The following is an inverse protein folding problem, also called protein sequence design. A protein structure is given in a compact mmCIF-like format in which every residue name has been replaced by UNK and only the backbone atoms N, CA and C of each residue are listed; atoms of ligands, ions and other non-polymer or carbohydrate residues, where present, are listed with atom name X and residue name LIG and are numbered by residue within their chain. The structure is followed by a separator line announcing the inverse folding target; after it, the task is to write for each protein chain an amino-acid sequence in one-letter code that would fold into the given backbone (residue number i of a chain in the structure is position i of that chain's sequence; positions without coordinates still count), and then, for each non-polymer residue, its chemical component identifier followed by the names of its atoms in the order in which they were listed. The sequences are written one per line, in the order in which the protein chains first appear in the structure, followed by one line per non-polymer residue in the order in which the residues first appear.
data_IF_279674537132
#
_entry.id   IF_279674537132
#
_cell.length_a   1.000
_cell.length_b   1.000
_cell.length_c   1.000
_cell.angle_alpha   90.00
_cell.angle_beta   90.00
_cell.angle_gamma   90.00
#
_symmetry.space_group_name_H-M   'P 1'
#
loop_
_entity.id
_entity.type
_entity.pdbx_description
1 polymer ?
#
# COMPACT_ATOMS: atom_id res chain seq x y z
N UNK A 1 17.58 -11.43 -11.47
CA UNK A 1 16.27 -11.23 -11.81
C UNK A 1 16.18 -9.50 -12.19
N UNK A 2 15.79 -9.66 -13.60
CA UNK A 2 15.39 -7.95 -13.92
C UNK A 2 14.17 -7.71 -12.92
N UNK A 3 14.82 -6.83 -12.29
CA UNK A 3 14.02 -5.93 -11.67
C UNK A 3 12.94 -4.52 -12.96
N UNK A 4 12.02 -5.43 -13.16
CA UNK A 4 10.73 -4.73 -13.70
C UNK A 4 10.47 -3.74 -13.37
N UNK A 5 10.00 -2.38 -14.25
CA UNK A 5 9.41 -1.39 -13.95
C UNK A 5 8.08 -1.48 -13.47
N UNK A 6 7.72 -1.56 -12.36
CA UNK A 6 6.59 -1.78 -12.01
C UNK A 6 5.81 -0.65 -10.87
N UNK A 7 4.40 -0.50 -11.33
CA UNK A 7 3.54 -0.02 -10.49
C UNK A 7 2.20 -0.84 -9.70
N UNK A 8 2.51 -0.61 -8.74
CA UNK A 8 1.38 -1.18 -7.59
C UNK A 8 0.35 -0.22 -7.17
N UNK A 9 -1.28 -0.82 -7.35
CA UNK A 9 -2.62 -0.47 -7.05
C UNK A 9 -3.33 -1.03 -6.36
N UNK A 10 -3.82 -0.83 -5.29
CA UNK A 10 -5.02 -1.03 -4.56
C UNK A 10 -5.91 -0.73 -4.82
N UNK A 11 -6.63 -0.53 -6.16
CA UNK A 11 -7.91 -0.31 -6.80
C UNK A 11 -7.73 -0.59 -8.48
N UNK A 12 -8.24 -1.18 -8.58
CA UNK A 12 -7.94 -2.04 -10.63
C UNK A 12 -8.78 -0.52 -11.39
N UNK A 13 -9.53 0.23 -11.22
CA UNK A 13 -10.13 1.38 -12.47
C UNK A 13 -8.73 2.02 -12.50
N UNK A 14 -8.03 2.40 -11.00
CA UNK A 14 -6.79 3.34 -11.07
C UNK A 14 -6.02 2.58 -11.75
N UNK A 15 -5.44 1.31 -11.81
CA UNK A 15 -4.64 0.67 -12.29
C UNK A 15 -4.51 0.12 -14.11
N UNK A 16 -6.30 -0.04 -14.35
CA UNK A 16 -6.45 0.28 -15.80
C UNK A 16 -6.23 1.76 -16.27
N UNK A 17 -6.46 2.64 -15.70
CA UNK A 17 -6.44 4.02 -16.05
C UNK A 17 -4.88 4.48 -15.87
N UNK A 18 -4.02 3.62 -15.65
CA UNK A 18 -2.20 3.66 -15.64
C UNK A 18 -1.81 2.77 -16.55
N UNK A 19 -2.49 1.74 -16.97
CA UNK A 19 -2.13 1.26 -18.24
C UNK A 19 -2.58 1.88 -19.72
N UNK A 20 -4.05 2.87 -19.61
CA UNK A 20 -4.11 3.46 -20.59
C UNK A 20 -3.15 4.45 -20.92
N UNK A 21 -3.00 4.76 -19.55
CA UNK A 21 -1.96 6.73 -20.22
C UNK A 21 -0.35 6.11 -20.75
N UNK A 22 0.12 4.87 -20.17
CA UNK A 22 1.34 3.95 -20.39
C UNK A 22 1.51 4.06 -21.97
N UNK A 23 0.04 3.45 -22.59
CA UNK A 23 0.01 3.04 -23.79
C UNK A 23 -0.48 4.37 -25.13
N UNK A 24 -1.18 5.48 -24.38
CA UNK A 24 -1.28 6.38 -24.69
C UNK A 24 0.01 7.21 -24.89
N UNK A 25 1.20 7.09 -24.19
CA UNK A 25 2.58 7.87 -24.64
C UNK A 25 3.19 7.04 -25.72
N UNK A 26 2.71 5.58 -25.82
CA UNK A 26 3.51 5.04 -26.86
C UNK A 26 4.18 3.79 -26.39
N UNK A 27 4.12 3.55 -24.81
CA UNK A 27 4.58 2.52 -24.13
C UNK A 27 3.98 1.08 -24.22
N UNK A 28 4.91 0.17 -24.25
CA UNK A 28 4.16 -0.67 -23.81
C UNK A 28 3.85 -1.02 -22.62
N UNK A 29 2.64 -1.73 -21.83
CA UNK A 29 2.23 -1.99 -20.62
C UNK A 29 1.21 -3.15 -20.70
N UNK A 30 1.10 -3.84 -19.44
CA UNK A 30 0.74 -5.30 -18.83
C UNK A 30 -0.35 -5.15 -17.26
N UNK A 31 -1.29 -5.09 -16.97
CA UNK A 31 -1.63 -5.51 -15.99
C UNK A 31 -1.39 -7.36 -15.92
N UNK A 32 -0.94 -7.21 -14.40
CA UNK A 32 -1.60 -8.28 -13.88
C UNK A 32 -1.71 -8.18 -12.47
N UNK A 33 -3.02 -9.16 -11.87
CA UNK A 33 -3.87 -9.35 -10.95
C UNK A 33 -3.13 -10.08 -9.49
N UNK A 34 -2.40 -10.17 -8.42
CA UNK A 34 -2.17 -11.21 -7.74
C UNK A 34 -2.93 -10.80 -6.77
N UNK A 35 -3.10 -12.29 -5.91
CA UNK A 35 -4.09 -12.05 -5.11
C UNK A 35 -3.18 -12.77 -3.83
N UNK A 36 -2.91 -12.24 -2.76
CA UNK A 36 -2.21 -12.28 -1.43
C UNK A 36 -3.32 -12.86 -0.25
N UNK A 37 -3.16 -13.98 0.55
CA UNK A 37 -3.77 -14.30 1.34
C UNK A 37 -2.59 -14.40 2.75
N UNK A 38 -3.67 -13.32 3.61
CA UNK A 38 -2.72 -13.04 5.00
C UNK A 38 -3.89 -13.85 6.20
N UNK A 39 -3.07 -14.30 7.41
CA UNK A 39 -3.82 -14.57 8.08
C UNK A 39 -3.54 -14.15 9.75
N UNK A 40 -4.27 -13.52 10.45
CA UNK A 40 -4.20 -13.44 11.95
C UNK A 40 -4.81 -13.96 12.61
N UNK A 41 -4.38 -14.60 14.03
CA UNK A 41 -4.98 -15.34 14.97
C UNK A 41 -5.33 -14.31 15.91
N UNK A 42 -6.49 -13.97 16.04
CA UNK A 42 -6.79 -13.42 16.54
C UNK A 42 -8.42 -13.34 17.78
N UNK A 43 -8.21 -12.81 19.45
CA UNK A 43 -9.08 -13.94 20.70
C UNK A 43 -10.43 -12.66 20.45
N UNK A 44 -11.62 -12.74 20.22
CA UNK A 44 -12.71 -12.75 20.53
C UNK A 44 -13.37 -12.61 22.10
N UNK A 45 -13.74 -11.72 22.43
CA UNK A 45 -14.71 -11.77 24.11
C UNK A 45 -15.08 -10.64 24.46
N UNK A 46 -15.55 -10.35 25.52
CA UNK A 46 -16.06 -9.15 25.89
C UNK A 46 -14.64 -8.41 26.60
N UNK A 47 -14.87 -6.65 26.94
CA UNK A 47 -14.29 -6.12 26.98
C UNK A 47 -13.60 -6.46 28.94
N UNK A 48 -14.44 -6.94 29.43
CA UNK A 48 -14.39 -7.40 31.21
C UNK A 48 -13.43 -8.99 31.12
N UNK A 49 -13.89 -9.54 29.77
CA UNK A 49 -13.42 -11.08 29.60
C UNK A 49 -12.30 -10.63 29.94
N UNK A 50 -11.49 -9.75 28.74
CA UNK A 50 -10.00 -9.20 28.26
C UNK A 50 -9.56 -8.90 29.66
N UNK A 51 -10.42 -7.95 29.94
CA UNK A 51 -9.60 -7.21 31.42
C UNK A 51 -9.44 -8.04 32.16
N UNK A 52 -9.84 -9.16 32.92
CA UNK A 52 -9.32 -10.28 33.32
C UNK A 52 -8.75 -11.19 33.04
N UNK A 53 -8.50 -11.43 31.68
CA UNK A 53 -7.50 -12.63 31.08
C UNK A 53 -6.05 -11.78 31.26
N UNK A 54 -6.19 -10.12 31.07
CA UNK A 54 -4.64 -9.37 30.34
C UNK A 54 -4.19 -9.49 32.30
N UNK A 55 -5.08 -8.70 33.17
CA UNK A 55 -4.68 -8.86 34.35
C UNK A 55 -4.15 -10.28 34.91
N UNK A 56 -4.83 -11.07 34.72
CA UNK A 56 -4.40 -12.56 34.90
C UNK A 56 -2.38 -12.69 34.41
N UNK A 57 -2.41 -12.27 33.27
CA UNK A 57 -1.49 -12.75 32.17
C UNK A 57 -0.42 -12.05 33.00
N UNK A 58 -0.44 -10.48 33.26
CA UNK A 58 0.39 -9.88 33.79
C UNK A 58 0.94 -9.52 35.09
N UNK A 59 0.13 -10.67 35.85
CA UNK A 59 0.62 -10.99 37.31
C UNK A 59 1.88 -12.77 37.08
N UNK A 60 1.90 -13.07 35.99
CA UNK A 60 2.86 -14.52 35.83
C UNK A 60 3.81 -13.67 35.03
N UNK A 61 3.96 -12.96 34.13
CA UNK A 61 5.14 -12.43 33.51
C UNK A 61 5.55 -11.14 33.12
N UNK A 62 6.89 -10.78 34.28
CA UNK A 62 7.44 -9.51 34.36
C UNK A 62 7.98 -9.12 33.03
N UNK A 63 8.22 -10.10 31.66
CA UNK A 63 9.14 -9.96 30.83
C UNK A 63 8.34 -8.95 29.76
N UNK A 64 6.88 -9.13 29.20
CA UNK A 64 6.71 -9.10 27.96
C UNK A 64 5.38 -7.92 28.60
N UNK A 65 5.73 -6.83 29.51
CA UNK A 65 5.13 -6.04 29.71
C UNK A 65 4.21 -4.61 28.30
N UNK A 66 5.40 -4.75 27.64
CA UNK A 66 5.01 -4.07 26.28
C UNK A 66 3.52 -4.42 24.99
N UNK A 67 3.62 -6.38 25.62
CA UNK A 67 2.24 -6.89 24.49
C UNK A 67 0.87 -6.49 25.03
N UNK A 68 1.21 -6.88 26.26
CA UNK A 68 0.04 -6.92 27.28
C UNK A 68 -0.54 -6.00 27.41
N UNK A 69 0.40 -4.67 27.43
CA UNK A 69 0.07 -3.40 27.29
C UNK A 69 -0.68 -2.21 25.64
N UNK A 70 -0.28 -2.81 25.00
CA UNK A 70 -0.84 -3.01 23.33
C UNK A 70 -2.44 -3.47 23.90
N UNK A 71 -2.56 -5.06 24.31
CA UNK A 71 -3.66 -5.34 24.55
C UNK A 71 -4.66 -4.71 25.37
N UNK A 72 -4.06 -4.46 26.60
CA UNK A 72 -4.97 -3.65 27.64
C UNK A 72 -5.64 -2.07 26.82
N UNK A 73 -4.58 -1.74 25.93
CA UNK A 73 -4.84 -0.34 25.25
C UNK A 73 -5.83 -0.50 24.22
N UNK A 74 -5.58 -1.68 23.44
CA UNK A 74 -6.99 -1.73 22.36
C UNK A 74 -8.10 -1.83 23.23
N UNK A 75 -8.50 -2.34 23.89
CA UNK A 75 -8.93 -3.00 24.90
C UNK A 75 -10.03 -1.00 25.37
N UNK A 76 -8.94 -0.64 26.13
CA UNK A 76 -9.58 0.84 26.56
C UNK A 76 -10.08 1.60 25.39
N UNK A 77 -9.32 1.06 24.34
CA UNK A 77 -9.87 2.38 23.13
C UNK A 77 -11.13 1.51 22.53
N UNK A 78 -11.42 0.62 22.47
CA UNK A 78 -12.52 0.35 21.95
C UNK A 78 -14.20 0.14 22.99
N UNK A 79 -13.56 0.27 24.57
CA UNK A 79 -14.55 0.71 25.39
C UNK A 79 -14.81 2.14 25.26
N UNK A 80 -13.61 2.97 24.74
CA UNK A 80 -14.31 4.62 25.37
C UNK A 80 -14.65 4.85 23.80
N UNK A 81 -14.25 4.47 23.10
CA UNK A 81 -15.51 4.50 21.71
C UNK A 81 -16.11 4.09 21.31
N UNK A 82 -16.84 2.83 22.13
CA UNK A 82 -18.27 2.24 22.19
C UNK A 82 -19.19 3.57 23.50
N UNK A 83 -18.14 4.15 24.77
CA UNK A 83 -18.98 4.71 25.83
C UNK A 83 -19.40 6.07 24.74
N UNK A 84 -18.64 6.46 24.16
CA UNK A 84 -18.70 7.61 23.21
C UNK A 84 -19.52 7.81 22.47
N UNK A 85 -19.51 6.98 21.43
CA UNK A 85 -20.82 6.92 20.43
C UNK A 85 -22.11 6.58 21.05
N UNK A 86 -22.55 5.65 22.11
CA UNK A 86 -23.28 5.57 22.42
C UNK A 86 -24.01 6.65 23.61
N UNK A 87 -22.99 7.45 24.60
CA UNK A 87 -23.83 8.70 24.83
C UNK A 87 -23.83 9.44 23.88
N UNK A 88 -23.30 9.69 22.44
CA UNK A 88 -23.73 10.43 21.31
C UNK A 88 -25.38 10.33 21.09
N UNK A 89 -25.35 9.07 20.61
CA UNK A 89 -26.69 8.48 20.42
C UNK A 89 -27.89 8.74 21.19
N UNK A 90 -27.50 8.71 22.69
CA UNK A 90 -28.59 9.11 23.61
C UNK A 90 -28.93 10.34 23.69
N UNK A 91 -27.63 11.43 23.42
CA UNK A 91 -28.22 12.88 23.03
C UNK A 91 -28.47 13.34 22.32
N UNK A 92 -27.92 13.20 21.12
CA UNK A 92 -28.50 13.82 19.79
C UNK A 92 -28.79 12.88 18.60
N UNK A 93 -29.20 11.76 18.82
CA UNK A 93 -29.28 10.67 17.99
C UNK A 93 -28.14 10.14 17.04
N UNK A 94 -26.85 10.74 17.30
CA UNK A 94 -25.58 10.08 16.23
C UNK A 94 -25.23 11.43 15.92
N UNK A 95 -25.97 12.55 15.68
CA UNK A 95 -26.45 13.83 14.35
C UNK A 95 -24.75 14.27 14.52
N UNK A 96 -23.49 13.80 14.89
CA UNK A 96 -22.10 14.03 14.67
C UNK A 96 -21.77 13.07 13.65
N UNK A 97 -22.40 12.10 13.31
CA UNK A 97 -21.64 10.87 11.96
C UNK A 97 -22.10 11.31 10.59
N UNK A 98 -23.35 12.30 11.08
CA UNK A 98 -23.67 13.08 9.64
C UNK A 98 -22.75 13.92 9.06
N UNK A 99 -21.67 14.66 9.66
CA UNK A 99 -20.83 15.78 9.60
C UNK A 99 -19.69 15.30 8.80
N UNK A 100 -19.40 13.99 8.78
CA UNK A 100 -18.63 13.19 7.72
C UNK A 100 -19.23 13.07 6.24
N UNK A 101 -20.08 13.18 6.22
CA UNK A 101 -20.92 13.48 4.64
C UNK A 101 -21.40 14.33 4.08
N UNK A 102 -21.68 15.56 5.03
CA UNK A 102 -22.23 16.37 5.08
C UNK A 102 -21.39 17.65 4.86
N UNK A 103 -20.18 17.99 5.51
CA UNK A 103 -18.47 18.88 5.38
C UNK A 103 -17.64 17.90 5.50
N UNK A 104 -17.27 17.12 4.41
CA UNK A 104 -16.05 16.44 4.53
C UNK A 104 -15.05 17.21 4.21
N UNK A 105 -15.08 18.60 3.43
CA UNK A 105 -14.03 19.39 3.06
C UNK A 105 -13.47 19.96 4.58
N UNK A 106 -14.35 20.08 5.37
CA UNK A 106 -14.36 20.73 6.40
C UNK A 106 -13.11 20.45 7.60
N UNK A 107 -13.03 18.93 7.46
CA UNK A 107 -12.96 18.13 8.29
C UNK A 107 -11.16 17.87 8.04
N UNK A 108 -10.39 17.35 8.98
CA UNK A 108 -9.31 17.39 8.63
C UNK A 108 -9.05 15.66 8.69
N UNK A 109 -8.24 14.99 7.87
CA UNK A 109 -8.09 13.84 7.61
C UNK A 109 -8.13 12.95 8.68
N UNK A 110 -7.78 13.49 9.94
CA UNK A 110 -7.38 12.29 11.61
C UNK A 110 -9.08 12.46 11.78
N UNK A 111 -9.88 13.71 11.50
CA UNK A 111 -11.16 14.04 12.18
C UNK A 111 -12.11 13.25 10.93
N UNK A 112 -12.33 13.33 9.98
CA UNK A 112 -12.41 12.17 8.74
C UNK A 112 -13.02 10.55 8.99
N UNK A 113 -11.31 10.20 9.41
CA UNK A 113 -11.19 9.02 9.60
C UNK A 113 -11.66 8.46 11.16
N UNK A 114 -11.73 9.07 11.86
CA UNK A 114 -12.17 9.30 13.44
C UNK A 114 -13.89 8.45 12.99
N UNK A 115 -14.18 9.38 12.47
CA UNK A 115 -15.85 9.35 11.94
C UNK A 115 -16.20 8.57 11.59
N UNK A 116 -15.00 7.92 10.24
CA UNK A 116 -15.52 6.95 9.35
C UNK A 116 -15.31 5.86 10.41
N UNK A 117 -14.52 5.61 10.92
CA UNK A 117 -14.44 4.19 11.39
C UNK A 117 -15.52 4.11 12.95
N UNK A 118 -15.71 5.26 13.75
CA UNK A 118 -17.33 5.38 14.45
C UNK A 118 -18.93 4.65 13.52
N UNK A 119 -18.73 5.31 12.13
CA UNK A 119 -19.65 4.91 11.70
C UNK A 119 -19.97 3.45 10.90
N UNK A 120 -18.68 2.92 11.25
CA UNK A 120 -18.57 1.47 11.34
C UNK A 120 -18.91 1.03 12.23
N UNK A 121 -18.06 1.25 13.31
CA UNK A 121 -18.62 0.30 14.53
C UNK A 121 -20.33 0.87 14.92
N UNK A 122 -20.91 1.67 14.60
CA UNK A 122 -22.53 2.21 14.06
C UNK A 122 -22.81 0.89 13.42
N UNK A 123 -22.75 0.73 12.43
CA UNK A 123 -23.26 -0.56 11.50
C UNK A 123 -22.90 -1.94 12.39
N UNK A 124 -21.82 -1.80 12.96
CA UNK A 124 -21.75 -3.31 13.68
C UNK A 124 -22.93 -3.15 14.64
N UNK A 125 -22.78 -2.33 15.40
CA UNK A 125 -24.18 -2.43 16.63
C UNK A 125 -25.41 -2.36 16.21
N UNK A 126 -25.71 -1.87 14.67
CA UNK A 126 -27.05 -1.92 14.38
C UNK A 126 -27.29 -3.50 14.17
N UNK A 127 -26.63 -3.92 13.09
CA UNK A 127 -26.60 -5.41 13.17
C UNK A 127 -26.47 -6.53 14.04
N UNK A 128 -25.98 -5.80 15.58
CA UNK A 128 -26.09 -6.64 16.69
C UNK A 128 -27.47 -6.36 17.55
N UNK A 129 -28.15 -5.36 17.13
CA UNK A 129 -28.97 -4.83 17.58
C UNK A 129 -29.10 -3.80 18.91
N UNK A 130 -27.98 -3.44 18.64
CA UNK A 130 -27.64 -2.63 20.14
C UNK A 130 -28.57 -1.07 19.57
N UNK A 131 -28.67 -0.64 18.73
CA UNK A 131 -29.19 0.63 17.83
C UNK A 131 -29.77 -0.03 16.47
N UNK A 132 -31.03 1.12 16.85
CA UNK A 132 -32.23 0.99 15.81
C UNK A 132 -32.10 2.55 14.65
N UNK A 133 -32.25 2.55 13.98
CA UNK A 133 -32.30 3.98 12.65
C UNK A 133 -34.04 4.26 12.64
N UNK A 134 -34.01 4.94 12.99
CA UNK A 134 -35.56 5.54 12.81
C UNK A 134 -35.69 6.68 12.56
N UNK A 135 -36.56 7.47 11.58
CA UNK A 135 -36.51 8.69 11.19
C UNK A 135 -35.40 9.51 11.13
N UNK A 136 -34.53 9.01 10.25
CA UNK A 136 -33.30 9.76 10.43
C UNK A 136 -32.27 10.15 11.79
N UNK A 137 -33.18 8.94 13.11
CA UNK A 137 -31.93 9.58 14.10
C UNK A 137 -31.66 7.87 14.28
N UNK A 138 -30.44 7.58 14.99
CA UNK A 138 -29.85 6.30 15.50
C UNK A 138 -30.72 6.52 17.23
N UNK A 139 -31.32 5.39 17.72
CA UNK A 139 -32.39 5.05 18.13
C UNK A 139 -31.65 3.49 19.36
N UNK A 140 -31.40 4.00 20.38
CA UNK A 140 -30.69 2.86 21.30
C UNK A 140 -31.88 1.25 21.93
N UNK A 141 -31.75 0.49 21.19
CA UNK A 141 -32.98 -0.48 21.66
C UNK A 141 -32.84 -1.07 22.89
N UNK A 142 -31.32 -1.19 23.72
CA UNK A 142 -31.59 -1.93 24.87
C UNK A 142 -29.88 -0.98 25.43
N UNK A 143 -30.34 -1.03 26.71
CA UNK A 143 -29.14 -0.55 27.45
C UNK A 143 -28.10 -1.98 27.27
N UNK A 144 -26.86 -1.37 26.78
CA UNK A 144 -25.79 -2.29 26.96
C UNK A 144 -24.58 -1.66 27.79
N UNK A 145 -23.98 -2.66 28.56
CA UNK A 145 -23.07 -2.03 29.61
C UNK A 145 -21.65 -1.93 28.60
N UNK A 146 -20.62 -1.36 28.18
CA UNK A 146 -19.32 -1.23 28.07
C UNK A 146 -18.97 -2.34 28.21
N UNK A 147 -18.61 -2.78 29.62
CA UNK A 147 -17.87 -4.19 29.82
C UNK A 147 -18.39 -5.05 28.91
N UNK A 148 -19.86 -5.37 28.94
CA UNK A 148 -19.61 -6.15 27.46
C UNK A 148 -19.93 -6.54 25.91
N UNK A 149 -19.43 -5.39 25.87
CA UNK A 149 -19.00 -5.04 24.52
C UNK A 149 -18.01 -5.80 23.97
N UNK A 150 -18.36 -6.90 22.46
CA UNK A 150 -17.13 -7.50 22.01
C UNK A 150 -16.26 -6.99 21.29
N UNK A 151 -14.68 -7.08 21.71
CA UNK A 151 -14.01 -6.63 21.20
C UNK A 151 -12.77 -7.66 20.61
N UNK A 152 -12.28 -7.45 19.76
CA UNK A 152 -11.13 -8.51 19.17
C UNK A 152 -9.74 -7.80 19.48
N UNK A 153 -9.10 -8.92 20.02
CA UNK A 153 -7.66 -8.74 20.29
C UNK A 153 -6.55 -10.04 19.38
N UNK A 154 -5.43 -9.42 18.60
CA UNK A 154 -4.79 -10.17 18.72
C UNK A 154 -3.53 -10.94 19.26
N UNK A 155 -3.83 -12.75 18.83
CA UNK A 155 -3.72 -13.56 19.98
C UNK A 155 -1.62 -13.53 20.33
N UNK A 156 -1.10 -12.39 19.48
CA UNK A 156 0.28 -12.58 19.83
C UNK A 156 0.42 -11.22 21.01
N UNK A 157 -0.04 -10.59 21.57
CA UNK A 157 -0.72 -9.57 22.15
C UNK A 157 -1.05 -10.15 23.71
N UNK A 158 -1.37 -11.15 23.48
CA UNK A 158 -1.74 -11.85 24.64
C UNK A 158 -0.87 -13.31 25.31
N UNK A 159 0.62 -13.34 24.91
CA UNK A 159 1.16 -13.89 25.32
C UNK A 159 1.09 -15.30 24.19
N UNK A 160 0.71 -15.84 23.53
CA UNK A 160 0.10 -16.88 22.43
C UNK A 160 -0.23 -17.88 23.23
N UNK A 161 -1.53 -17.54 24.22
CA UNK A 161 -2.42 -18.49 24.79
C UNK A 161 -2.58 -19.54 24.14
N UNK A 162 -2.65 -20.91 24.91
CA UNK A 162 -3.72 -21.93 24.12
C UNK A 162 -5.18 -21.58 24.45
N UNK A 163 -5.60 -22.48 23.15
CA UNK A 163 -7.07 -22.19 22.83
C UNK A 163 -8.11 -22.54 23.91
N UNK A 164 -7.28 -23.59 25.05
CA UNK A 164 -8.38 -24.28 26.14
C UNK A 164 -7.91 -23.20 27.43
N UNK A 165 -7.14 -22.28 27.05
CA UNK A 165 -6.65 -21.00 28.20
C UNK A 165 -7.60 -19.95 28.27
N UNK A 166 -7.85 -19.69 26.48
CA UNK A 166 -8.69 -19.21 26.18
C UNK A 166 -10.22 -19.07 26.47
N UNK A 167 -10.60 -20.48 25.80
CA UNK A 167 -11.93 -21.22 26.42
C UNK A 167 -11.72 -20.84 28.23
N UNK A 168 -11.36 -21.29 28.88
CA UNK A 168 -11.68 -20.60 30.16
C UNK A 168 -11.84 -19.69 30.79
N UNK A 169 -11.49 -18.32 30.31
CA UNK A 169 -11.40 -16.90 30.12
C UNK A 169 -12.58 -16.36 29.60
N UNK A 170 -13.62 -17.61 28.88
CA UNK A 170 -14.55 -17.31 28.62
C UNK A 170 -14.11 -16.22 26.69
N UNK A 171 -13.22 -16.14 26.00
CA UNK A 171 -12.61 -15.96 25.38
C UNK A 171 -12.64 -17.06 24.24
N UNK A 172 -12.79 -16.64 22.93
CA UNK A 172 -12.86 -17.43 21.83
C UNK A 172 -11.57 -17.07 20.81
N UNK A 173 -10.66 -18.06 20.33
CA UNK A 173 -9.99 -18.14 19.71
C UNK A 173 -10.31 -18.18 18.07
N UNK A 174 -9.77 -17.16 16.84
CA UNK A 174 -10.29 -17.18 15.85
C UNK A 174 -8.82 -17.07 14.90
N UNK A 175 -8.53 -17.89 13.57
CA UNK A 175 -7.91 -17.40 12.87
C UNK A 175 -8.14 -16.85 11.53
N UNK A 176 -8.57 -15.44 11.37
CA UNK A 176 -8.85 -14.87 10.64
C UNK A 176 -8.19 -15.01 9.46
N UNK A 177 -8.44 -15.00 8.23
CA UNK A 177 -8.05 -15.39 6.86
C UNK A 177 -8.80 -13.97 6.12
N UNK A 178 -7.98 -13.16 5.51
CA UNK A 178 -8.17 -11.84 4.61
C UNK A 178 -7.55 -11.79 3.50
N UNK A 179 -8.03 -11.40 2.65
CA UNK A 179 -7.50 -11.37 1.17
C UNK A 179 -7.64 -10.00 0.46
N UNK A 180 -6.01 -9.46 -0.10
CA UNK A 180 -5.48 -8.71 -0.45
C UNK A 180 -5.61 -8.72 -2.41
N UNK A 181 -6.16 -8.19 -2.75
CA UNK A 181 -5.72 -8.24 -4.25
C UNK A 181 -5.34 -6.76 -4.79
N UNK A 182 -3.58 -7.22 -5.09
CA UNK A 182 -2.65 -6.45 -5.78
C UNK A 182 -2.67 -6.62 -6.86
N UNK A 183 -3.08 -4.84 -7.92
CA UNK A 183 -2.58 -4.70 -8.80
C UNK A 183 -2.09 -4.14 -9.56
N UNK A 184 -0.92 -4.96 -10.04
CA UNK A 184 0.48 -4.65 -10.63
C UNK A 184 0.16 -4.05 -12.24
N UNK A 185 1.08 -2.75 -12.43
CA UNK A 185 1.17 -2.55 -13.72
C UNK A 185 2.88 -2.53 -13.79
N UNK A 186 3.00 -3.16 -15.28
CA UNK A 186 4.32 -3.55 -15.31
C UNK A 186 4.61 -2.77 -16.86
N UNK A 187 5.05 -1.38 -17.12
CA UNK A 187 5.39 -0.73 -17.82
C UNK A 187 6.82 -1.43 -19.08
N UNK A 188 6.76 -1.46 -20.37
CA UNK A 188 7.95 -2.12 -20.91
C UNK A 188 8.98 -0.76 -21.00
N UNK A 189 10.23 -1.36 -21.38
CA UNK A 189 11.48 -0.55 -21.43
C UNK A 189 11.03 0.09 -22.42
N UNK A 190 10.19 0.28 -23.31
CA UNK A 190 9.96 1.41 -24.15
C UNK A 190 9.31 2.69 -23.60
N UNK A 191 8.85 2.52 -22.24
CA UNK A 191 8.16 3.84 -21.37
C UNK A 191 9.23 5.03 -21.65
N UNK A 192 10.68 4.92 -21.61
CA UNK A 192 11.38 5.51 -21.10
C UNK A 192 11.63 7.02 -22.56
N UNK A 193 11.08 6.08 -23.71
CA UNK A 193 10.93 7.16 -25.33
C UNK A 193 10.28 7.73 -25.06
N UNK A 194 8.81 8.00 -23.90
CA UNK A 194 7.87 8.94 -24.21
C UNK A 194 8.09 10.32 -24.57
N UNK A 195 7.28 10.76 -25.43
CA UNK A 195 7.79 12.57 -25.96
C UNK A 195 7.88 13.71 -24.77
N UNK A 196 7.12 13.63 -23.70
CA UNK A 196 6.83 13.84 -22.57
C UNK A 196 6.92 12.73 -20.94
N UNK A 197 8.53 13.14 -20.45
CA UNK A 197 8.57 12.43 -18.92
C UNK A 197 7.41 12.93 -18.13
N UNK A 198 7.55 14.33 -17.71
CA UNK A 198 7.28 15.13 -16.69
C UNK A 198 5.46 14.70 -16.77
N UNK A 199 5.25 15.17 -18.31
CA UNK A 199 3.48 14.91 -18.08
C UNK A 199 2.76 13.55 -18.09
N UNK A 200 4.10 12.65 -18.62
CA UNK A 200 3.98 10.87 -18.11
C UNK A 200 3.81 10.77 -16.74
N UNK A 201 4.88 11.36 -15.89
CA UNK A 201 4.45 10.84 -14.35
C UNK A 201 3.67 11.77 -13.68
N UNK A 202 3.77 13.01 -14.18
CA UNK A 202 2.24 13.69 -13.34
C UNK A 202 1.09 12.92 -13.68
N UNK A 203 0.63 12.30 -14.72
CA UNK A 203 -0.39 11.80 -15.40
C UNK A 203 -0.37 10.55 -14.30
N UNK A 204 0.62 9.24 -14.30
CA UNK A 204 0.54 8.57 -13.64
C UNK A 204 0.37 8.34 -12.30
N UNK A 205 0.89 9.40 -11.69
CA UNK A 205 1.30 10.17 -10.28
C UNK A 205 -1.03 10.17 -9.54
N UNK A 206 -1.47 11.13 -10.57
CA UNK A 206 -2.62 11.05 -10.65
C UNK A 206 -3.54 10.12 -10.67
N UNK A 207 -3.04 8.63 -10.87
CA UNK A 207 -4.20 7.63 -10.92
C UNK A 207 -4.07 7.01 -9.35
N UNK A 208 -3.05 7.84 -8.44
CA UNK A 208 -3.04 7.19 -7.51
C UNK A 208 -2.04 5.73 -7.20
N UNK A 209 -1.17 5.57 -7.68
CA UNK A 209 -0.23 4.34 -7.02
C UNK A 209 0.27 4.29 -5.99
N UNK A 210 0.61 3.09 -4.98
CA UNK A 210 1.14 3.34 -4.12
C UNK A 210 2.34 4.26 -3.95
N UNK A 211 2.30 4.67 -2.94
CA UNK A 211 3.34 6.03 -2.85
C UNK A 211 4.91 5.57 -2.98
N UNK A 212 5.36 4.33 -2.41
CA UNK A 212 6.44 3.35 -2.18
C UNK A 212 6.65 3.29 -3.52
N UNK A 213 5.46 2.23 -4.15
CA UNK A 213 5.95 1.81 -5.75
C UNK A 213 6.38 2.67 -6.71
N UNK A 214 5.57 4.16 -6.78
CA UNK A 214 5.75 4.98 -7.53
C UNK A 214 6.67 5.91 -7.58
N UNK A 215 7.75 5.88 -6.24
CA UNK A 215 9.17 6.01 -5.88
C UNK A 215 9.97 5.80 -6.83
N UNK A 216 9.66 3.83 -6.11
CA UNK A 216 10.96 3.12 -6.72
C UNK A 216 10.97 3.07 -8.20
N UNK A 217 9.07 3.01 -9.14
CA UNK A 217 9.30 3.68 -10.39
C UNK A 217 10.31 4.39 -11.03
N UNK A 218 10.01 6.09 -10.23
CA UNK A 218 10.42 6.96 -10.98
C UNK A 218 11.78 7.10 -10.87
N UNK A 219 12.55 6.45 -9.47
CA UNK A 219 14.13 6.05 -9.26
C UNK A 219 14.79 4.98 -10.59
N UNK A 220 13.96 4.24 -10.49
CA UNK A 220 13.88 3.36 -12.22
C UNK A 220 14.01 3.80 -13.41
N UNK A 221 13.00 4.57 -13.32
CA UNK A 221 12.89 5.13 -14.80
C UNK A 221 13.68 6.39 -15.42
N UNK A 222 14.67 7.12 -14.05
CA UNK A 222 15.37 7.87 -14.83
C UNK A 222 16.39 7.17 -14.86
N UNK A 223 17.33 6.11 -13.61
CA UNK A 223 18.51 5.57 -14.02
C UNK A 223 18.05 4.94 -15.43
N UNK A 224 16.98 4.32 -15.84
CA UNK A 224 17.11 3.79 -17.28
C UNK A 224 17.27 4.64 -18.48
N UNK A 225 16.43 5.76 -18.31
CA UNK A 225 16.64 7.36 -19.20
C UNK A 225 18.11 7.33 -19.37
N UNK A 226 19.27 7.43 -18.38
CA UNK A 226 20.34 8.17 -18.39
C UNK A 226 21.08 6.91 -18.36
N UNK A 227 20.62 5.74 -18.63
CA UNK A 227 21.75 4.54 -18.93
C UNK A 227 20.99 4.09 -20.74
N UNK A 228 20.25 4.33 -21.19
CA UNK A 228 19.83 4.49 -22.92
C UNK A 228 20.69 5.87 -23.66
N UNK A 229 20.81 6.98 -22.88
CA UNK A 229 21.74 8.21 -23.06
C UNK A 229 23.37 7.89 -23.48
N UNK A 230 23.61 7.50 -22.27
CA UNK A 230 24.53 7.00 -22.19
C UNK A 230 24.71 5.73 -23.65
N UNK A 231 24.19 4.80 -24.02
CA UNK A 231 23.97 4.19 -24.44
C UNK A 231 24.16 5.05 -25.89
N UNK A 232 23.44 5.59 -26.12
CA UNK A 232 23.40 6.43 -27.44
C UNK A 232 25.10 6.97 -27.49
N UNK A 233 25.39 7.71 -26.78
CA UNK A 233 27.09 8.64 -26.29
C UNK A 233 27.28 7.71 -26.89
N UNK A 234 27.81 6.28 -26.65
CA UNK A 234 28.67 5.61 -26.96
C UNK A 234 29.19 5.09 -28.15
N UNK A 235 27.29 4.67 -29.11
CA UNK A 235 27.28 4.83 -30.53
C UNK A 235 27.63 5.77 -31.06
N UNK A 236 27.72 7.22 -30.26
CA UNK A 236 28.16 8.25 -31.02
C UNK A 236 29.79 8.26 -30.56
N UNK A 237 30.45 8.02 -30.23
CA UNK A 237 32.02 7.74 -29.35
C UNK A 237 32.47 6.94 -30.69
N UNK A 238 31.65 6.13 -31.66
CA UNK A 238 32.19 4.94 -32.38
C UNK A 238 31.32 3.19 -32.08
N UNK A 239 31.03 3.16 -30.82
CA UNK A 239 31.05 1.42 -31.18
C UNK A 239 30.21 0.94 -31.99
N UNK A 240 29.96 0.20 -32.35
CA UNK A 240 29.26 -0.57 -33.56
C UNK A 240 28.87 -1.52 -33.21
N UNK A 241 28.92 -2.23 -32.54
CA UNK A 241 28.74 -3.52 -31.61
C UNK A 241 28.02 -3.51 -30.47
N UNK A 242 27.11 -4.54 -29.54
CA UNK A 242 26.71 -5.00 -28.09
C UNK A 242 27.76 -5.20 -27.32
N UNK A 243 29.02 -5.71 -27.85
CA UNK A 243 29.97 -6.28 -27.31
C UNK A 243 30.54 -4.97 -26.64
N UNK A 244 31.12 -3.93 -27.56
CA UNK A 244 31.18 -2.97 -27.16
C UNK A 244 30.91 -2.17 -26.57
N UNK A 245 29.47 -1.69 -26.86
CA UNK A 245 28.82 -0.85 -25.85
C UNK A 245 28.43 -1.64 -24.31
N UNK A 246 28.36 -2.63 -24.43
CA UNK A 246 28.16 -3.73 -22.90
C UNK A 246 30.31 -3.92 -22.10
N UNK A 247 31.17 -3.63 -22.46
CA UNK A 247 32.34 -3.04 -22.24
C UNK A 247 32.59 -1.31 -21.57
N UNK A 248 32.21 -0.53 -22.70
CA UNK A 248 31.77 0.47 -22.42
C UNK A 248 31.20 1.30 -21.10
N UNK A 249 30.52 0.69 -21.21
CA UNK A 249 29.05 1.17 -19.72
C UNK A 249 29.57 0.97 -18.81
N UNK A 250 30.19 0.06 -18.12
CA UNK A 250 30.84 -0.40 -16.55
C UNK A 250 31.76 0.86 -16.31
N UNK A 251 32.98 0.96 -17.34
CA UNK A 251 33.98 1.59 -16.97
C UNK A 251 33.44 3.13 -17.41
N UNK A 252 32.44 4.11 -17.27
CA UNK A 252 31.97 5.41 -17.62
C UNK A 252 31.23 5.32 -16.18
N UNK A 253 31.73 6.56 -15.34
CA UNK A 253 30.72 7.77 -14.62
C UNK A 253 30.35 8.45 -15.33
N UNK A 254 28.81 8.92 -14.49
CA UNK A 254 28.11 9.58 -15.23
C UNK A 254 27.63 10.21 -14.01
N UNK A 255 28.30 11.77 -13.97
CA UNK A 255 27.47 12.88 -13.19
C UNK A 255 26.12 13.36 -13.46
N UNK A 256 24.98 13.31 -12.71
CA UNK A 256 23.34 13.52 -12.69
C UNK A 256 23.35 15.25 -12.33
N UNK A 257 23.74 15.31 -11.40
CA UNK A 257 24.13 17.06 -10.70
C UNK A 257 25.66 17.11 -10.01
N UNK A 258 25.47 18.23 -9.66
CA UNK A 258 26.93 18.48 -8.89
C UNK A 258 27.13 17.83 -7.63
N UNK A 259 25.69 17.89 -7.12
CA UNK A 259 25.72 17.82 -5.31
C UNK A 259 25.57 15.55 -5.42
N UNK A 260 24.77 15.14 -6.35
CA UNK A 260 24.48 13.67 -6.36
C UNK A 260 26.16 12.96 -6.80
N UNK A 261 26.21 12.01 -6.03
CA UNK A 261 27.36 10.81 -6.38
C UNK A 261 27.31 10.10 -8.06
N UNK A 262 28.59 10.23 -8.55
CA UNK A 262 28.40 9.58 -9.78
C UNK A 262 27.99 8.56 -10.34
N UNK A 263 27.21 8.17 -10.62
CA UNK A 263 27.03 6.70 -11.38
C UNK A 263 27.40 6.31 -11.94
N UNK A 264 27.85 4.69 -11.91
CA UNK A 264 28.56 3.58 -12.48
C UNK A 264 27.39 2.61 -12.52
N UNK A 265 27.10 2.23 -14.05
CA UNK A 265 26.32 1.40 -14.76
C UNK A 265 27.01 -0.31 -14.86
N UNK A 266 26.75 -0.94 -13.71
CA UNK A 266 27.32 -2.47 -13.70
C UNK A 266 26.01 -3.26 -14.66
N UNK A 267 25.57 -3.42 -15.78
CA UNK A 267 24.84 -3.92 -16.22
C UNK A 267 25.10 -4.90 -17.33
N UNK A 268 23.89 -5.84 -17.16
CA UNK A 268 24.15 -7.46 -18.13
C UNK A 268 24.49 -6.80 -19.65
N UNK A 269 24.81 -8.03 -20.52
CA UNK A 269 24.67 -7.94 -22.18
C UNK A 269 23.15 -7.62 -22.49
N UNK A 270 22.32 -8.66 -21.16
CA UNK A 270 21.21 -8.42 -21.73
C UNK A 270 20.27 -7.49 -21.85
N UNK A 271 20.76 -6.49 -20.85
CA UNK A 271 19.86 -5.43 -20.23
C UNK A 271 20.13 -4.24 -21.86
N UNK A 272 21.70 -4.01 -21.55
CA UNK A 272 22.18 -3.41 -23.08
C UNK A 272 21.18 -3.96 -24.44
N UNK A 273 21.35 -5.30 -24.91
CA UNK A 273 20.47 -5.44 -26.19
C UNK A 273 18.96 -4.99 -25.73
N UNK A 274 18.09 -5.37 -24.79
CA UNK A 274 16.75 -4.21 -24.81
C UNK A 274 16.56 -3.15 -25.04
N UNK A 275 17.50 -2.49 -24.20
CA UNK A 275 17.68 -0.93 -24.46
C UNK A 275 17.90 -0.34 -25.94
N UNK A 276 18.81 -1.31 -26.54
CA UNK A 276 19.77 -0.99 -27.95
C UNK A 276 18.17 -1.29 -28.86
N UNK A 277 17.27 -2.57 -28.71
CA UNK A 277 15.89 -2.90 -29.08
C UNK A 277 15.22 -2.24 -29.12
N UNK A 278 15.01 -1.66 -27.80
CA UNK A 278 14.24 -0.49 -27.81
C UNK A 278 14.20 1.43 -28.52
N UNK A 279 15.78 1.66 -28.16
CA UNK A 279 16.49 2.72 -28.73
C UNK A 279 15.89 2.47 -30.70
N UNK A 280 16.15 1.38 -31.08
CA UNK A 280 16.01 1.20 -32.36
C UNK A 280 14.67 1.37 -32.88
N UNK A 281 13.63 0.46 -31.87
CA UNK A 281 12.18 0.18 -32.12
C UNK A 281 11.81 2.14 -31.92
N UNK A 282 11.98 3.01 -30.99
CA UNK A 282 11.79 4.24 -30.79
C UNK A 282 12.40 5.05 -32.27
N UNK A 283 13.09 4.34 -33.13
CA UNK A 283 13.97 5.15 -34.32
C UNK A 283 14.86 6.22 -33.66
N UNK A 284 15.41 5.94 -32.38
CA UNK A 284 16.72 6.89 -32.08
C UNK A 284 17.99 6.09 -32.77
N UNK A 285 18.18 5.23 -32.73
CA UNK A 285 19.08 4.46 -33.74
C UNK A 285 18.66 3.54 -34.88
N UNK A 286 20.19 3.34 -35.51
CA UNK A 286 19.33 2.26 -36.97
C UNK A 286 20.65 1.39 -37.00
N UNK A 287 20.46 0.06 -37.57
CA UNK A 287 21.93 -0.48 -38.18
C UNK A 287 21.50 -1.44 -37.41
N UNK A 288 22.00 -2.92 -37.74
CA UNK A 288 22.42 -4.46 -36.98
C UNK A 288 23.85 -4.18 -36.31
N UNK A 289 23.99 -4.88 -35.82
CA UNK A 289 25.19 -5.44 -34.92
C UNK A 289 26.60 -5.37 -36.26
N UNK A 290 27.23 -4.29 -35.21
CA UNK A 290 28.69 -3.96 -36.45
C UNK A 290 28.07 -2.68 -37.73
N UNK A 291 27.35 -2.20 -37.47
CA UNK A 291 27.24 -1.27 -38.17
C UNK A 291 25.72 0.00 -37.52
N UNK A 292 25.43 0.08 -35.95
CA UNK A 292 24.87 1.05 -35.25
C UNK A 292 25.55 2.05 -35.38
N UNK A 293 24.10 2.67 -35.92
CA UNK A 293 24.46 4.51 -35.79
C UNK A 293 22.76 4.93 -35.08
N UNK A 294 23.61 6.53 -34.21
CA UNK A 294 22.42 7.43 -34.09
C UNK A 294 21.51 7.83 -35.24
N UNK A 295 20.46 8.12 -34.83
CA UNK A 295 19.62 9.05 -36.00
C UNK A 295 19.69 10.47 -36.10
#
# INVERSE_FOLDING_TARGET
MSQELTLHFTVREDAQQSVRILKKSGASARLTVEMTLSSLEVAFGTIDSFGMFIGSLSHENEGDEEALGLASEIVRLEEEAFSRIISAIKEDGGSYLRTAYENPDSLSDEELASLTQDARRVLEYVRDGYVEETDDRLHLIREVDPGSHMVAVPIPLLLFPEKETLERAGLRGERVVSSETLFSVHPGIDVIFCSDPTDLIDSIQATNPEEESFVAFIEQFFLLLTLADEIVSVIQKGATTLLEISRSIPAQTVSIDEEAYPLRFDVSQEMVQQLVDALRSAGRISGKDGRLKVR
#
